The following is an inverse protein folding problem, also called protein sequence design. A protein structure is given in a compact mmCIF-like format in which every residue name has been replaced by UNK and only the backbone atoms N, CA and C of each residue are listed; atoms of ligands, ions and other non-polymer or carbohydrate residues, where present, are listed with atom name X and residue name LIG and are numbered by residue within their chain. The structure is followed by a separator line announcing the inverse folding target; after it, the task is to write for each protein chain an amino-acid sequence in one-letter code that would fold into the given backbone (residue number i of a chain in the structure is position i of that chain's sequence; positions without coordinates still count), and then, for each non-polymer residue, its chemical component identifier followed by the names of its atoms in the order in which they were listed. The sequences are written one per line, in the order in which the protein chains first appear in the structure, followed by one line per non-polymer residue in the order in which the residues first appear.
data_IF_613992618294
#
_entry.id   IF_613992618294
#
_cell.length_a   1.000
_cell.length_b   1.000
_cell.length_c   1.000
_cell.angle_alpha   90.00
_cell.angle_beta   90.00
_cell.angle_gamma   90.00
#
_symmetry.space_group_name_H-M   'P 1'
#
loop_
_entity.id
_entity.type
_entity.pdbx_description
1 polymer ?
#
# COMPACT_ATOMS: atom_id res chain seq x y z
N UNK A 1 -46.13 -8.93 -42.83
CA UNK A 1 -46.95 -8.89 -44.14
C UNK A 1 -48.21 -9.02 -43.19
N UNK A 2 -49.47 -7.93 -43.83
CA UNK A 2 -49.10 -6.52 -44.39
C UNK A 2 -50.04 -5.54 -43.52
N UNK A 3 -49.75 -4.33 -43.49
CA UNK A 3 -49.82 -3.25 -42.92
C UNK A 3 -51.06 -2.81 -43.72
N UNK A 4 -52.10 -2.37 -42.90
CA UNK A 4 -52.54 -0.79 -43.57
C UNK A 4 -52.77 0.65 -42.35
N UNK A 5 -53.14 1.27 -43.03
CA UNK A 5 -52.66 2.61 -41.68
C UNK A 5 -53.46 3.86 -41.92
N UNK A 6 -53.86 4.71 -41.27
CA UNK A 6 -55.03 5.83 -41.39
C UNK A 6 -55.98 5.96 -40.59
N UNK A 7 -56.50 7.07 -40.47
CA UNK A 7 -55.74 8.79 -39.73
C UNK A 7 -56.78 9.75 -39.66
N UNK A 8 -56.84 10.33 -38.07
CA UNK A 8 -57.18 11.41 -37.75
C UNK A 8 -57.18 11.89 -36.59
N UNK A 9 -56.35 12.92 -36.29
CA UNK A 9 -56.68 14.60 -36.74
C UNK A 9 -57.00 15.42 -35.53
N UNK A 10 -56.50 16.29 -34.85
CA UNK A 10 -57.26 17.53 -34.17
C UNK A 10 -55.83 18.06 -33.54
N UNK A 11 -55.00 18.98 -33.59
CA UNK A 11 -54.83 20.02 -34.12
C UNK A 11 -56.38 21.03 -33.45
N UNK A 12 -55.96 22.12 -32.44
CA UNK A 12 -54.91 23.15 -32.31
C UNK A 12 -54.87 23.86 -30.94
N UNK A 13 -54.46 24.79 -30.54
CA UNK A 13 -53.12 26.04 -31.20
C UNK A 13 -52.43 26.76 -29.50
N UNK A 14 -51.21 27.21 -30.01
CA UNK A 14 -51.49 28.30 -29.92
C UNK A 14 -52.06 29.47 -28.66
N UNK A 15 -51.46 30.58 -28.03
CA UNK A 15 -50.09 31.23 -28.18
C UNK A 15 -49.99 31.36 -26.16
N UNK A 16 -49.19 33.18 -25.79
CA UNK A 16 -48.48 33.81 -26.53
C UNK A 16 -47.47 34.31 -25.57
N UNK A 17 -46.51 34.76 -25.55
CA UNK A 17 -45.41 36.11 -25.33
C UNK A 17 -45.48 36.22 -23.59
N UNK A 18 -44.59 37.28 -23.57
CA UNK A 18 -44.49 38.10 -22.60
C UNK A 18 -42.89 38.49 -21.33
N UNK A 19 -42.27 39.10 -22.28
CA UNK A 19 -40.73 39.30 -21.26
C UNK A 19 -41.10 40.23 -20.26
N UNK A 20 -39.96 40.02 -19.38
CA UNK A 20 -39.05 41.34 -18.55
C UNK A 20 -39.39 41.42 -16.95
N UNK A 21 -38.44 41.28 -16.21
CA UNK A 21 -37.76 41.57 -14.79
C UNK A 21 -38.42 42.20 -13.87
N UNK A 22 -38.10 41.88 -12.64
CA UNK A 22 -37.35 42.44 -11.53
C UNK A 22 -38.32 42.85 -10.40
N UNK A 23 -36.69 42.92 -8.92
CA UNK A 23 -37.24 42.58 -7.33
C UNK A 23 -38.69 41.80 -7.08
N UNK A 24 -38.73 41.52 -5.65
CA UNK A 24 -37.80 42.08 -4.58
C UNK A 24 -37.98 40.88 -3.30
N UNK A 25 -36.67 40.40 -3.07
CA UNK A 25 -36.59 40.03 -1.92
C UNK A 25 -35.41 39.77 -0.64
N UNK A 26 -35.72 40.26 0.48
CA UNK A 26 -35.35 40.80 1.66
C UNK A 26 -33.45 40.25 2.15
N UNK A 27 -32.68 40.61 2.65
CA UNK A 27 -32.34 40.51 3.87
C UNK A 27 -32.72 40.00 5.02
N UNK A 28 -31.79 39.50 5.86
CA UNK A 28 -30.66 39.44 6.26
C UNK A 28 -30.21 38.29 7.62
N UNK A 29 -29.31 38.37 8.69
CA UNK A 29 -28.09 37.54 8.31
C UNK A 29 -27.52 36.84 9.22
N UNK A 30 -26.26 36.12 8.97
CA UNK A 30 -25.19 35.07 10.09
C UNK A 30 -24.12 34.88 9.01
N UNK A 31 -23.09 35.34 8.65
CA UNK A 31 -21.63 34.80 9.71
C UNK A 31 -21.69 33.46 10.10
N UNK A 32 -20.60 33.03 9.90
CA UNK A 32 -18.79 33.66 9.54
C UNK A 32 -18.27 32.22 9.39
N UNK A 33 -16.90 31.84 8.12
CA UNK A 33 -16.07 33.67 7.32
C UNK A 33 -15.84 32.54 6.23
N UNK A 34 -15.61 32.86 5.27
CA UNK A 34 -14.15 32.63 4.34
C UNK A 34 -13.50 33.65 3.79
N UNK A 35 -12.12 34.00 4.63
CA UNK A 35 -11.61 35.45 3.90
C UNK A 35 -9.78 35.04 3.85
N UNK A 36 -9.69 35.42 2.67
CA UNK A 36 -10.05 35.28 1.23
C UNK A 36 -8.72 35.02 -0.05
N UNK A 37 -9.18 34.87 -0.98
CA UNK A 37 -8.01 35.34 -2.08
C UNK A 37 -8.67 36.37 -2.75
N UNK A 38 -8.01 37.44 -2.82
CA UNK A 38 -8.16 38.41 -3.37
C UNK A 38 -7.63 38.27 -4.93
N UNK A 39 -7.56 37.86 -5.89
CA UNK A 39 -7.11 37.90 -7.26
C UNK A 39 -7.35 39.47 -7.53
N UNK A 40 -6.14 40.28 -7.74
CA UNK A 40 -6.29 41.30 -8.85
C UNK A 40 -5.20 40.96 -9.64
N UNK A 41 -5.36 42.18 -10.96
CA UNK A 41 -4.61 41.78 -12.78
C UNK A 41 -3.42 42.42 -12.69
N UNK A 42 -2.74 42.38 -13.78
CA UNK A 42 -1.29 42.80 -13.84
C UNK A 42 -1.55 43.93 -14.36
N UNK A 43 0.46 44.43 -14.21
CA UNK A 43 0.91 45.68 -14.15
C UNK A 43 0.81 46.95 -12.89
N UNK A 44 1.99 46.51 -11.99
CA UNK A 44 2.49 47.88 -12.64
C UNK A 44 3.89 47.60 -11.24
N UNK A 45 5.08 48.59 -11.63
CA UNK A 45 5.86 48.81 -11.08
C UNK A 45 7.42 47.58 -10.38
N UNK A 46 8.38 47.91 -11.34
CA UNK A 46 9.98 47.51 -10.85
C UNK A 46 10.52 48.27 -9.77
N UNK A 47 10.56 47.75 -8.71
CA UNK A 47 10.95 48.46 -7.74
C UNK A 47 12.66 47.53 -7.90
N UNK A 48 13.91 48.45 -7.96
CA UNK A 48 14.90 47.38 -7.68
C UNK A 48 15.18 46.93 -5.94
N UNK A 49 14.42 46.95 -5.16
CA UNK A 49 14.98 46.82 -3.80
C UNK A 49 14.37 45.66 -2.91
N UNK A 50 13.38 44.90 -3.69
CA UNK A 50 13.58 43.47 -3.15
C UNK A 50 14.11 42.18 -3.69
N UNK A 51 15.25 41.67 -2.76
CA UNK A 51 15.63 40.46 -3.48
C UNK A 51 14.65 39.44 -3.00
N UNK A 52 13.78 38.75 -3.66
CA UNK A 52 13.17 37.49 -3.13
C UNK A 52 13.64 36.26 -3.01
N UNK A 53 14.62 36.23 -1.87
CA UNK A 53 15.12 34.82 -1.42
C UNK A 53 13.37 33.83 -1.40
N UNK A 54 13.78 32.69 -2.61
CA UNK A 54 12.89 31.54 -2.40
C UNK A 54 13.55 30.65 -1.64
N UNK A 55 12.90 30.79 -0.26
CA UNK A 55 12.81 29.39 0.68
C UNK A 55 12.38 28.82 0.50
N UNK A 56 12.60 27.82 -0.22
CA UNK A 56 12.47 26.33 -0.68
C UNK A 56 12.36 25.11 0.58
N UNK A 57 11.06 25.41 1.36
CA UNK A 57 10.97 24.90 2.55
C UNK A 57 10.88 23.11 2.25
N UNK A 58 11.52 22.20 1.88
CA UNK A 58 11.72 20.89 1.89
C UNK A 58 10.66 20.36 2.98
N UNK A 59 9.46 20.68 3.30
CA UNK A 59 8.70 19.66 4.57
C UNK A 59 9.28 18.47 3.70
N UNK A 60 10.00 17.51 4.92
CA UNK A 60 9.78 16.62 4.94
C UNK A 60 8.50 16.03 5.84
N UNK A 61 7.54 15.39 5.57
CA UNK A 61 6.14 14.99 5.57
C UNK A 61 6.46 13.69 6.28
N UNK A 62 7.37 13.74 7.63
CA UNK A 62 7.21 12.33 8.47
C UNK A 62 5.99 11.80 8.39
N UNK A 63 5.34 10.59 7.76
CA UNK A 63 4.36 10.13 8.01
C UNK A 63 3.40 10.32 9.04
N UNK A 64 2.99 11.26 9.20
CA UNK A 64 1.78 10.95 11.00
C UNK A 64 0.70 10.26 10.82
N UNK A 65 0.73 9.41 10.22
CA UNK A 65 -0.37 8.43 10.83
C UNK A 65 0.29 8.05 11.95
N UNK A 66 -0.59 8.69 13.36
CA UNK A 66 -0.40 7.98 14.37
C UNK A 66 -0.35 5.69 14.39
N UNK A 67 0.51 5.12 14.72
CA UNK A 67 0.94 4.23 14.94
C UNK A 67 0.75 4.17 16.65
N UNK A 68 0.02 4.58 17.13
CA UNK A 68 -0.12 4.26 19.06
C UNK A 68 -0.19 3.22 19.34
N UNK A 69 -0.28 2.33 18.68
CA UNK A 69 -0.69 0.29 19.40
C UNK A 69 0.26 -0.76 18.33
N UNK A 70 1.70 0.01 17.56
CA UNK A 70 2.20 -0.87 17.05
C UNK A 70 3.51 -1.48 18.30
N UNK A 71 3.43 -2.80 18.52
CA UNK A 71 3.92 -3.26 19.58
C UNK A 71 4.98 -4.11 18.41
N UNK A 72 6.05 -3.85 18.24
CA UNK A 72 7.20 -4.93 18.15
C UNK A 72 6.64 -6.41 19.00
N UNK A 73 6.79 -7.53 18.03
CA UNK A 73 6.80 -8.69 18.46
C UNK A 73 8.22 -9.04 19.50
N UNK A 74 7.87 -9.23 21.06
CA UNK A 74 9.50 -8.97 21.70
C UNK A 74 10.23 -10.63 21.68
N UNK A 75 11.05 -10.73 21.63
CA UNK A 75 12.14 -11.90 21.90
C UNK A 75 13.34 -12.18 21.57
N UNK A 76 13.69 -12.90 23.37
CA UNK A 76 14.98 -12.94 23.50
C UNK A 76 15.69 -14.33 22.61
N UNK A 77 14.70 -14.28 21.87
CA UNK A 77 15.83 -15.41 20.38
C UNK A 77 15.42 -15.07 19.15
N UNK A 78 16.81 -15.48 18.65
CA UNK A 78 17.39 -14.43 17.10
C UNK A 78 16.22 -14.61 16.18
N UNK A 79 16.32 -13.31 15.93
CA UNK A 79 14.85 -13.15 14.71
C UNK A 79 15.41 -12.65 13.30
N UNK A 80 14.99 -12.72 12.28
CA UNK A 80 15.17 -11.94 11.41
C UNK A 80 14.41 -11.34 10.16
N UNK A 81 14.65 -10.42 9.71
CA UNK A 81 14.37 -9.01 9.20
C UNK A 81 14.66 -9.45 7.60
N UNK A 82 13.46 -9.42 7.24
CA UNK A 82 13.78 -8.87 5.44
C UNK A 82 13.94 -7.59 5.49
N UNK A 83 14.81 -6.94 4.57
CA UNK A 83 15.41 -5.73 4.57
C UNK A 83 15.43 -5.41 2.97
N UNK A 84 14.77 -4.29 2.79
CA UNK A 84 14.94 -3.63 1.38
C UNK A 84 15.94 -2.25 1.12
N UNK A 85 16.75 -2.48 0.57
CA UNK A 85 17.68 -1.17 -0.14
C UNK A 85 17.37 -1.10 -1.68
N UNK A 86 17.04 0.61 -2.20
CA UNK A 86 16.81 0.86 -2.98
C UNK A 86 17.86 0.93 -4.22
N UNK A 87 19.67 0.81 -3.48
CA UNK A 87 20.37 0.79 -4.23
C UNK A 87 20.28 -0.44 -5.64
N UNK A 88 21.45 0.00 -6.66
CA UNK A 88 21.66 -0.56 -7.57
C UNK A 88 20.40 -1.40 -8.44
N UNK A 89 19.12 -0.92 -8.48
CA UNK A 89 17.89 -1.64 -9.09
C UNK A 89 17.10 -2.37 -7.71
N UNK A 90 17.47 -1.89 -6.56
CA UNK A 90 16.59 -2.61 -5.67
C UNK A 90 16.81 -4.23 -5.25
N UNK A 91 17.65 -4.37 -4.03
CA UNK A 91 17.85 -5.42 -3.13
C UNK A 91 17.54 -6.12 -1.84
N UNK A 92 17.10 -7.40 -1.74
CA UNK A 92 16.75 -7.77 -0.32
C UNK A 92 17.95 -8.62 0.05
N UNK A 93 17.62 -7.94 1.38
CA UNK A 93 18.68 -9.33 2.76
C UNK A 93 18.02 -9.82 3.57
N UNK A 94 18.50 -10.51 4.16
CA UNK A 94 17.86 -11.13 5.92
C UNK A 94 19.19 -10.96 6.20
N UNK A 95 18.51 -9.85 7.39
CA UNK A 95 19.75 -9.60 8.71
C UNK A 95 18.98 -10.15 9.53
N UNK A 96 19.80 -11.11 10.35
CA UNK A 96 19.87 -11.96 11.42
C UNK A 96 19.92 -11.03 12.80
N UNK A 97 19.67 -10.99 13.73
CA UNK A 97 19.70 -10.46 15.29
C UNK A 97 19.09 -11.61 16.00
N UNK A 98 20.66 -11.12 17.41
CA UNK A 98 20.18 -12.19 18.44
C UNK A 98 19.07 -12.13 19.17
N UNK A 99 18.54 -10.94 19.19
CA UNK A 99 16.29 -10.99 19.84
C UNK A 99 15.82 -9.70 18.92
N UNK A 100 14.34 -9.13 19.90
CA UNK A 100 13.71 -8.24 18.83
C UNK A 100 14.63 -6.82 19.20
N UNK A 101 15.32 -6.44 20.40
CA UNK A 101 15.59 -5.35 21.01
C UNK A 101 16.50 -4.45 20.12
N UNK A 102 17.66 -5.39 19.25
CA UNK A 102 18.38 -4.53 17.92
C UNK A 102 17.55 -3.72 16.82
N UNK A 103 17.54 -2.59 17.02
CA UNK A 103 16.72 -2.00 15.47
C UNK A 103 17.53 -2.18 14.32
N UNK A 104 16.30 -2.73 13.67
CA UNK A 104 17.41 -2.98 11.86
C UNK A 104 16.44 -1.72 11.43
N UNK A 105 17.03 -0.96 10.11
CA UNK A 105 16.95 0.46 9.43
C UNK A 105 16.18 -0.60 8.17
N UNK A 106 15.12 0.00 7.67
CA UNK A 106 14.72 -0.36 6.57
C UNK A 106 14.15 -1.83 6.63
N UNK A 107 13.96 -2.64 7.37
CA UNK A 107 13.17 -3.92 7.86
C UNK A 107 11.62 -3.29 7.19
N UNK A 108 10.98 -4.29 6.54
CA UNK A 108 10.03 -4.30 5.91
C UNK A 108 9.03 -5.36 6.31
N UNK A 109 9.60 -6.93 6.83
CA UNK A 109 9.09 -7.69 7.85
C UNK A 109 10.53 -8.46 8.92
N UNK A 110 9.73 -9.46 9.75
CA UNK A 110 10.12 -9.50 10.80
C UNK A 110 9.88 -11.08 10.73
N UNK A 111 10.95 -11.56 11.46
CA UNK A 111 10.19 -13.24 11.84
C UNK A 111 11.09 -13.65 12.96
N UNK A 112 10.03 -14.51 14.08
CA UNK A 112 10.40 -14.94 14.94
C UNK A 112 11.02 -16.64 15.04
N UNK A 113 11.80 -17.15 14.60
CA UNK A 113 11.63 -18.63 14.49
C UNK A 113 11.17 -19.30 15.78
N UNK A 114 10.84 -20.64 15.93
CA UNK A 114 10.40 -21.39 16.67
C UNK A 114 11.79 -22.46 16.92
N UNK A 115 12.52 -22.64 15.64
CA UNK A 115 13.25 -23.62 15.63
C UNK A 115 14.68 -22.71 15.90
N UNK A 116 15.59 -23.50 16.34
CA UNK A 116 17.01 -23.02 16.68
C UNK A 116 17.09 -22.50 15.51
N UNK A 117 18.24 -21.38 15.57
CA UNK A 117 18.64 -20.66 14.62
C UNK A 117 20.46 -21.28 14.44
N UNK A 118 20.97 -21.42 13.47
CA UNK A 118 22.60 -21.87 13.47
C UNK A 118 23.29 -20.61 13.44
N UNK A 119 24.28 -20.67 14.74
CA UNK A 119 24.88 -19.16 15.09
C UNK A 119 25.97 -18.20 14.12
N UNK A 120 25.94 -19.67 12.97
CA UNK A 120 26.98 -18.60 11.63
C UNK A 120 25.98 -17.96 10.79
N UNK A 121 24.54 -17.66 11.00
CA UNK A 121 24.03 -16.83 10.40
C UNK A 121 23.77 -15.78 10.86
N UNK A 122 24.56 -15.12 12.13
CA UNK A 122 24.41 -14.48 13.46
C UNK A 122 25.50 -13.50 13.21
N UNK A 123 26.71 -14.45 12.99
CA UNK A 123 27.90 -13.70 12.85
C UNK A 123 28.77 -13.84 11.68
N UNK A 124 28.44 -14.27 10.47
CA UNK A 124 29.00 -14.06 9.34
C UNK A 124 28.50 -12.56 8.92
N UNK A 125 29.26 -11.83 8.25
CA UNK A 125 28.67 -10.61 7.95
C UNK A 125 27.76 -9.66 8.68
N UNK A 126 28.09 -10.00 10.17
CA UNK A 126 27.37 -9.32 11.09
C UNK A 126 25.81 -9.68 10.75
N UNK A 127 25.51 -10.90 10.34
CA UNK A 127 23.95 -11.33 10.65
C UNK A 127 23.64 -10.97 9.24
N UNK A 128 24.17 -10.42 8.18
CA UNK A 128 23.92 -9.89 6.94
C UNK A 128 23.82 -10.82 5.72
N UNK A 129 22.92 -11.13 5.00
CA UNK A 129 23.24 -11.97 4.01
C UNK A 129 22.09 -11.28 2.72
N UNK A 130 22.50 -11.53 1.26
CA UNK A 130 21.88 -10.95 0.83
C UNK A 130 20.97 -12.45 0.03
N UNK A 131 20.06 -11.60 -0.41
CA UNK A 131 18.48 -12.63 -0.68
C UNK A 131 18.38 -12.61 -2.23
N UNK A 132 18.46 -11.47 -2.53
CA UNK A 132 18.17 -11.11 -4.03
C UNK A 132 18.63 -10.00 -4.55
N UNK A 133 19.36 -9.39 -5.42
CA UNK A 133 19.66 -8.43 -6.15
C UNK A 133 19.04 -7.69 -7.71
N UNK A 134 19.45 -6.94 -8.21
CA UNK A 134 18.66 -5.97 -9.12
C UNK A 134 16.91 -6.80 -8.99
N UNK A 135 16.03 -6.55 -7.78
CA UNK A 135 14.55 -6.74 -7.99
C UNK A 135 13.87 -6.20 -8.47
N UNK A 136 13.87 -4.75 -8.48
CA UNK A 136 13.17 -3.39 -8.91
C UNK A 136 12.56 -3.93 -9.97
N UNK A 137 13.53 -4.38 -11.36
CA UNK A 137 13.35 -4.04 -12.45
C UNK A 137 11.58 -4.60 -13.02
N UNK A 138 11.78 -6.12 -12.09
CA UNK A 138 10.98 -7.06 -12.57
C UNK A 138 10.11 -6.96 -11.39
N UNK A 139 8.85 -6.83 -11.39
CA UNK A 139 7.73 -7.00 -10.44
C UNK A 139 7.51 -7.85 -10.23
N UNK A 140 7.16 -9.01 -10.80
CA UNK A 140 6.91 -10.08 -10.38
C UNK A 140 8.35 -11.23 -9.54
N UNK A 141 9.67 -10.48 -10.05
CA UNK A 141 10.68 -11.47 -9.21
C UNK A 141 11.03 -10.74 -8.26
N UNK A 142 10.77 -9.64 -8.05
CA UNK A 142 10.30 -8.73 -6.70
C UNK A 142 9.42 -9.42 -5.84
N UNK A 143 8.06 -9.41 -6.03
CA UNK A 143 7.17 -10.24 -5.11
C UNK A 143 7.61 -11.75 -4.30
N UNK A 144 8.44 -12.68 -5.71
CA UNK A 144 8.64 -13.90 -5.77
C UNK A 144 9.64 -13.98 -4.30
N UNK A 145 10.75 -13.02 -4.20
CA UNK A 145 11.29 -13.33 -3.09
C UNK A 145 10.89 -12.60 -1.81
N UNK A 146 9.72 -11.84 -1.94
CA UNK A 146 8.74 -11.74 -0.49
C UNK A 146 8.03 -12.82 -0.28
N UNK A 147 7.54 -14.00 -1.30
CA UNK A 147 6.99 -15.16 -1.02
C UNK A 147 8.19 -16.14 -0.60
N UNK A 148 9.38 -15.76 -0.37
CA UNK A 148 10.71 -16.62 -0.43
C UNK A 148 10.77 -16.62 0.98
N UNK A 149 10.82 -15.20 1.47
CA UNK A 149 10.84 -15.10 2.64
C UNK A 149 10.19 -15.44 3.49
N UNK A 150 9.15 -15.68 3.23
CA UNK A 150 7.80 -16.40 4.02
C UNK A 150 7.88 -17.73 4.45
N UNK A 151 8.97 -18.63 2.77
CA UNK A 151 8.91 -19.76 2.94
C UNK A 151 10.40 -20.18 3.94
N UNK A 152 10.79 -18.90 3.77
CA UNK A 152 11.94 -19.29 5.23
C UNK A 152 11.30 -19.60 6.72
N UNK A 153 10.66 -18.63 6.20
CA UNK A 153 9.71 -18.18 7.66
C UNK A 153 9.12 -19.48 8.46
N UNK A 154 8.41 -20.22 7.35
CA UNK A 154 7.62 -21.53 7.65
C UNK A 154 8.65 -23.10 7.82
N UNK A 155 10.18 -22.71 6.80
CA UNK A 155 11.30 -23.63 6.87
C UNK A 155 11.35 -23.44 8.75
N UNK A 156 11.40 -22.78 8.99
CA UNK A 156 11.82 -22.21 10.67
C UNK A 156 10.55 -22.08 11.96
N UNK A 157 9.36 -22.87 11.40
CA UNK A 157 8.33 -22.50 11.84
C UNK A 157 8.04 -21.36 13.03
N UNK A 158 8.37 -20.10 11.81
CA UNK A 158 8.28 -18.68 12.57
C UNK A 158 6.91 -18.22 12.65
N UNK A 159 6.73 -17.05 14.06
CA UNK A 159 5.82 -15.92 13.81
C UNK A 159 6.43 -15.17 12.43
N UNK A 160 5.35 -14.30 11.89
CA UNK A 160 6.04 -13.35 11.16
C UNK A 160 4.83 -11.97 11.42
N UNK A 161 5.90 -10.82 11.65
CA UNK A 161 5.57 -9.53 11.48
C UNK A 161 5.73 -8.36 10.51
N UNK A 162 4.79 -7.96 10.15
CA UNK A 162 5.01 -6.60 9.17
C UNK A 162 5.15 -5.32 9.69
N UNK A 163 6.19 -4.51 9.41
CA UNK A 163 6.46 -3.60 10.01
C UNK A 163 6.24 -2.13 9.73
N UNK A 164 5.97 -1.43 10.48
CA UNK A 164 4.82 -0.23 9.91
C UNK A 164 5.78 0.29 9.39
N UNK A 165 4.52 0.77 8.49
CA UNK A 165 4.92 1.71 6.74
C UNK A 165 6.02 0.90 6.07
N UNK A 166 6.17 -0.60 6.38
CA UNK A 166 7.14 -1.16 5.09
C UNK A 166 6.75 -0.88 3.51
N UNK A 167 5.26 -0.95 3.40
CA UNK A 167 4.89 -0.37 1.80
C UNK A 167 4.83 1.18 1.78
N UNK A 168 5.98 1.81 2.45
CA UNK A 168 6.57 3.20 2.13
C UNK A 168 8.32 2.79 1.71
N UNK A 169 8.62 2.36 2.43
CA UNK A 169 9.90 1.56 1.62
C UNK A 169 10.11 1.04 0.49
N UNK A 170 9.08 0.28 0.13
CA UNK A 170 8.31 -0.40 -0.86
C UNK A 170 8.64 0.36 -2.24
N UNK A 171 9.41 -0.08 -3.11
CA UNK A 171 8.94 0.52 -5.08
C UNK A 171 7.60 0.15 -5.53
N UNK A 172 7.02 -1.16 -4.83
CA UNK A 172 6.04 -1.64 -5.07
C UNK A 172 5.09 -1.94 -4.19
N UNK A 173 4.24 -1.12 -4.05
CA UNK A 173 3.24 -1.46 -2.98
C UNK A 173 2.80 -2.77 -3.12
N UNK A 174 2.20 -3.34 -2.47
CA UNK A 174 1.47 -4.75 -2.25
C UNK A 174 0.62 -4.63 -0.79
N UNK A 175 0.17 -5.96 -1.10
CA UNK A 175 -0.38 -6.84 0.15
C UNK A 175 -0.04 -8.35 0.22
N UNK A 176 -0.15 -8.92 1.16
CA UNK A 176 0.44 -10.30 1.72
C UNK A 176 -0.76 -11.12 1.84
N UNK A 177 -1.20 -11.96 1.64
CA UNK A 177 -2.30 -13.06 1.77
C UNK A 177 -1.02 -14.59 1.97
N UNK A 178 -2.13 -15.22 3.30
CA UNK A 178 -1.91 -16.14 3.35
C UNK A 178 -3.07 -17.72 3.15
N UNK A 179 -2.94 -18.49 2.71
CA UNK A 179 -3.91 -19.62 1.96
C UNK A 179 -3.60 -20.57 3.34
N UNK A 180 -4.79 -20.94 4.01
CA UNK A 180 -5.03 -22.36 4.66
C UNK A 180 -5.35 -23.74 4.55
N UNK A 181 -4.92 -24.94 5.22
CA UNK A 181 -5.46 -26.02 4.31
C UNK A 181 -7.27 -26.15 4.44
N UNK A 182 -7.95 -25.36 5.25
CA UNK A 182 -9.23 -25.00 5.23
C UNK A 182 -10.10 -24.52 4.31
N UNK A 183 -9.01 -23.78 3.40
CA UNK A 183 -9.30 -23.13 1.74
C UNK A 183 -9.32 -21.38 2.46
N UNK A 184 -9.36 -21.17 3.49
CA UNK A 184 -9.37 -19.73 4.37
C UNK A 184 -8.23 -19.03 3.44
N UNK A 185 -8.61 -17.82 3.16
CA UNK A 185 -7.46 -16.80 2.41
C UNK A 185 -7.44 -15.77 3.36
N UNK A 186 -6.41 -14.83 4.43
CA UNK A 186 -6.47 -13.81 5.18
C UNK A 186 -5.40 -13.08 4.24
N UNK A 187 -5.75 -11.56 4.92
CA UNK A 187 -4.36 -10.68 4.65
C UNK A 187 -3.69 -10.87 5.59
N UNK A 188 -2.90 -10.60 5.62
CA UNK A 188 -1.55 -10.66 6.83
C UNK A 188 -1.64 -9.09 6.83
N UNK A 189 -2.12 -8.91 8.12
CA UNK A 189 -1.90 -7.04 8.41
C UNK A 189 -0.95 -6.60 9.68
N UNK A 190 -1.41 -6.60 10.85
CA UNK A 190 -0.19 -5.95 12.03
C UNK A 190 0.18 -7.55 13.30
N UNK A 191 -0.80 -8.08 12.79
CA UNK A 191 -1.07 -9.59 13.81
C UNK A 191 0.03 -10.72 13.42
N UNK A 192 0.53 -11.72 14.28
CA UNK A 192 1.33 -12.22 14.45
C UNK A 192 1.42 -13.59 13.62
N UNK A 193 0.92 -13.97 12.50
CA UNK A 193 0.49 -15.04 11.69
C UNK A 193 1.30 -16.47 12.24
N UNK A 194 1.10 -17.48 12.24
CA UNK A 194 1.73 -18.89 12.37
C UNK A 194 1.39 -18.88 11.17
N UNK A 195 2.89 -19.64 10.01
CA UNK A 195 2.40 -20.39 8.85
C UNK A 195 2.55 -22.30 9.20
N UNK A 196 2.66 -22.77 9.94
CA UNK A 196 2.56 -24.19 9.83
C UNK A 196 1.39 -24.74 9.37
N UNK A 197 0.08 -23.81 8.77
CA UNK A 197 -1.45 -24.51 8.37
C UNK A 197 -1.45 -23.94 6.91
N UNK A 198 -0.48 -23.22 6.94
CA UNK A 198 -0.71 -22.68 5.38
C UNK A 198 0.09 -23.31 4.57
N UNK A 199 -0.45 -23.48 3.12
CA UNK A 199 -0.51 -24.34 1.67
C UNK A 199 0.49 -23.25 0.84
N UNK A 200 0.03 -22.04 0.93
CA UNK A 200 0.15 -20.91 -0.37
C UNK A 200 0.58 -19.62 0.21
N UNK A 201 1.05 -19.05 0.08
CA UNK A 201 1.37 -17.48 0.52
C UNK A 201 1.46 -16.68 -1.38
N UNK A 202 0.91 -15.82 -0.88
CA UNK A 202 0.40 -14.96 -2.44
C UNK A 202 0.72 -13.56 -2.02
N UNK A 203 1.85 -12.47 -3.12
CA UNK A 203 1.73 -11.18 -2.86
C UNK A 203 1.26 -10.27 -3.94
N UNK A 204 0.36 -9.19 -3.91
CA UNK A 204 -0.59 -8.84 -4.74
C UNK A 204 -0.06 -7.24 -4.78
N UNK A 205 -0.60 -6.57 -6.21
CA UNK A 205 -0.62 -5.42 -5.61
C UNK A 205 -1.77 -4.82 -4.75
N UNK A 206 -1.93 -3.72 -4.12
CA UNK A 206 -3.05 -2.98 -3.44
C UNK A 206 -4.16 -3.20 -3.82
N UNK A 207 -4.49 -2.91 -5.18
CA UNK A 207 -5.82 -2.49 -5.44
C UNK A 207 -6.17 -4.20 -5.58
N UNK A 208 -5.38 -4.86 -5.42
CA UNK A 208 -6.03 -6.71 -5.64
C UNK A 208 -6.63 -6.61 -4.39
N UNK A 209 -8.24 -7.34 -4.50
CA UNK A 209 -8.83 -7.69 -3.27
C UNK A 209 -8.92 -9.54 -3.55
N UNK A 210 -9.03 -10.36 -2.33
CA UNK A 210 -9.00 -11.65 -2.67
C UNK A 210 -10.31 -12.15 -1.78
N UNK A 211 -10.59 -13.54 -2.48
CA UNK A 211 -11.65 -13.68 -2.37
C UNK A 211 -11.34 -14.44 -0.29
N UNK A 212 -12.05 -14.32 0.85
CA UNK A 212 -11.81 -15.11 2.16
C UNK A 212 -12.08 -16.30 2.09
N UNK A 213 -12.49 -17.43 1.53
CA UNK A 213 -12.52 -18.67 1.04
C UNK A 213 -12.59 -19.11 -0.77
N UNK A 214 -11.21 -19.77 -1.07
CA UNK A 214 -11.06 -20.41 -2.51
C UNK A 214 -10.12 -21.11 -2.21
N UNK A 215 -10.00 -21.99 -3.16
CA UNK A 215 -9.28 -23.49 -3.37
C UNK A 215 -7.44 -22.74 -3.67
N UNK A 216 -6.68 -23.24 -3.08
CA UNK A 216 -4.86 -22.74 -3.70
C UNK A 216 -5.19 -22.72 -5.65
N UNK A 217 -5.73 -23.86 -6.13
CA UNK A 217 -5.50 -23.02 -7.68
C UNK A 217 -6.29 -22.37 -7.93
N UNK A 218 -7.78 -21.78 -7.23
CA UNK A 218 -8.07 -20.49 -7.82
C UNK A 218 -7.53 -19.58 -7.46
N UNK A 219 -6.76 -19.40 -5.80
CA UNK A 219 -5.91 -18.29 -5.92
C UNK A 219 -4.26 -18.32 -6.75
N UNK A 220 -4.01 -19.62 -6.88
CA UNK A 220 -2.63 -19.16 -8.09
C UNK A 220 -3.48 -18.55 -9.63
N UNK A 221 -4.73 -19.01 -9.77
CA UNK A 221 -4.82 -18.57 -10.92
C UNK A 221 -5.64 -16.40 -10.65
N UNK A 222 -5.85 -16.32 -9.78
CA UNK A 222 -6.10 -15.11 -9.19
C UNK A 222 -5.09 -14.16 -9.15
N UNK A 223 -3.82 -14.33 -8.51
CA UNK A 223 -2.99 -14.21 -8.75
C UNK A 223 -1.85 -13.92 -9.88
N UNK A 224 -1.84 -14.91 -10.89
CA UNK A 224 -0.98 -14.65 -12.30
C UNK A 224 -0.63 -13.56 -12.61
N UNK A 225 -1.80 -12.87 -12.87
CA UNK A 225 -1.49 -11.54 -13.80
C UNK A 225 -1.17 -10.07 -12.83
N UNK A 226 -1.27 -10.05 -11.14
CA UNK A 226 -1.50 -8.54 -10.47
C UNK A 226 -0.62 -9.35 -9.45
N UNK A 227 0.10 -10.14 -9.41
CA UNK A 227 1.27 -10.47 -8.49
C UNK A 227 1.84 -12.35 -8.37
N UNK A 228 2.41 -12.21 -7.45
CA UNK A 228 3.12 -13.83 -7.19
C UNK A 228 2.69 -14.50 -6.23
N UNK A 229 2.31 -15.84 -6.38
CA UNK A 229 2.03 -16.98 -5.47
C UNK A 229 2.91 -18.08 -4.94
N UNK A 230 2.72 -18.46 -4.12
CA UNK A 230 4.15 -19.34 -3.78
C UNK A 230 3.57 -20.46 -3.17
N UNK A 231 3.75 -21.72 -3.68
CA UNK A 231 2.81 -22.71 -2.60
C UNK A 231 4.11 -23.62 -2.07
N UNK A 232 3.51 -24.17 -0.86
CA UNK A 232 4.62 -24.88 0.05
C UNK A 232 4.79 -26.45 -0.39
#
# INVERSE_FOLDING_TARGET
MGDSVTSEHSKKFEGLGGTVMNKESELDPARDTFTGAKVKSKEDLQDPKYNMYTHTVVVKKTPTREFENFQLMDSDTPVCHLVYESVDNGSFYLQWKENSKEQVEKSVMMMVPTKAVQKFKLTSEGGRSLLSYKVAPDKNKYYSYICQFLKLAKDYNSKIQLMPGWNTVLPYKCDLYLHYEDNKVAKVECDHPELDNVKCVAVVGTSTKLSTKMTREQLIAAVRNKGYALTF
#
